data_IF_142848625813
#
_entry.id   IF_142848625813
#
_cell.length_a   1.000
_cell.length_b   1.000
_cell.length_c   1.000
_cell.angle_alpha   90.00
_cell.angle_beta   90.00
_cell.angle_gamma   90.00
#
_symmetry.space_group_name_H-M   'P 1'
#
loop_
_entity.id
_entity.type
_entity.pdbx_description
1 polymer ?
#
# COMPACT_ATOMS: atom_id res chain seq x y z
N UNK A 1 47.92 18.25 -39.93
CA UNK A 1 46.32 18.41 -39.89
C UNK A 1 46.57 17.01 -39.32
N UNK A 2 46.09 17.50 -38.17
CA UNK A 2 45.89 16.14 -36.81
C UNK A 2 44.47 16.43 -36.85
N UNK A 3 43.44 15.29 -36.74
CA UNK A 3 42.04 15.24 -36.78
C UNK A 3 42.22 15.07 -35.88
N UNK A 4 40.99 15.88 -34.91
CA UNK A 4 40.81 15.61 -33.36
C UNK A 4 39.37 14.57 -33.58
N UNK A 5 39.25 13.29 -32.91
CA UNK A 5 38.42 12.58 -32.46
C UNK A 5 37.73 13.06 -31.39
N UNK A 6 36.45 13.81 -31.71
CA UNK A 6 35.63 14.05 -30.87
C UNK A 6 34.65 12.57 -30.32
N UNK A 7 34.80 12.38 -29.35
CA UNK A 7 34.73 11.47 -28.38
C UNK A 7 33.27 11.72 -27.76
N UNK A 8 32.35 11.16 -28.63
CA UNK A 8 30.83 11.49 -28.01
C UNK A 8 30.42 10.85 -26.99
N UNK A 9 30.72 11.46 -25.78
CA UNK A 9 30.08 11.16 -24.41
C UNK A 9 28.65 10.28 -24.78
N UNK A 10 28.39 9.13 -24.59
CA UNK A 10 27.25 8.32 -24.53
C UNK A 10 26.57 8.73 -22.68
N UNK A 11 25.68 9.39 -23.16
CA UNK A 11 24.53 9.58 -21.70
C UNK A 11 24.27 8.92 -21.20
N UNK A 12 24.81 8.32 -20.16
CA UNK A 12 24.30 6.79 -19.43
C UNK A 12 22.81 7.57 -19.24
N UNK A 13 21.99 6.45 -19.17
CA UNK A 13 20.54 6.84 -19.01
C UNK A 13 20.58 6.92 -17.36
N UNK A 14 19.49 8.19 -16.99
CA UNK A 14 19.21 8.39 -15.41
C UNK A 14 19.01 7.17 -15.19
N UNK A 15 20.08 6.33 -14.33
CA UNK A 15 19.22 5.23 -13.81
C UNK A 15 18.80 5.73 -12.55
N UNK A 16 17.62 5.35 -11.96
CA UNK A 16 16.44 5.35 -11.24
C UNK A 16 17.07 4.68 -10.09
N UNK A 17 17.74 5.86 -8.93
CA UNK A 17 18.10 5.00 -7.67
C UNK A 17 17.85 3.82 -7.13
N UNK A 18 18.48 2.88 -5.99
CA UNK A 18 17.74 2.02 -5.33
C UNK A 18 17.09 2.08 -4.79
N UNK A 19 16.19 3.11 -3.94
CA UNK A 19 15.25 3.60 -3.22
C UNK A 19 14.20 3.69 -4.15
N UNK A 20 13.92 4.33 -5.52
CA UNK A 20 13.00 4.58 -6.20
C UNK A 20 12.81 3.18 -7.19
N UNK A 21 13.55 2.38 -7.04
CA UNK A 21 13.45 1.05 -7.75
C UNK A 21 13.03 -0.10 -6.86
N UNK A 22 13.28 0.04 -5.58
CA UNK A 22 12.73 -0.78 -4.35
C UNK A 22 11.49 -0.40 -4.45
N UNK A 23 10.70 1.04 -4.13
CA UNK A 23 9.41 1.26 -3.89
C UNK A 23 8.47 1.22 -5.30
N UNK A 24 9.48 0.73 -6.65
CA UNK A 24 8.56 0.71 -7.61
C UNK A 24 8.31 -0.77 -7.65
N UNK A 25 9.22 -1.53 -7.22
CA UNK A 25 8.99 -3.10 -6.87
C UNK A 25 8.16 -3.81 -5.91
N UNK A 26 8.31 -2.99 -4.63
CA UNK A 26 6.84 -2.86 -3.75
C UNK A 26 5.97 -2.22 -4.20
N UNK A 27 5.35 -1.44 -5.29
CA UNK A 27 4.13 -0.87 -5.61
C UNK A 27 3.62 -2.21 -6.99
N UNK A 28 4.63 -2.74 -7.90
CA UNK A 28 4.23 -3.90 -8.24
C UNK A 28 3.86 -4.97 -7.82
N UNK A 29 4.66 -5.46 -6.40
CA UNK A 29 4.31 -6.74 -5.94
C UNK A 29 2.57 -6.16 -5.13
N UNK A 30 2.38 -5.04 -4.72
CA UNK A 30 1.28 -4.44 -4.38
C UNK A 30 -0.08 -4.73 -4.95
N UNK A 31 0.20 -4.26 -6.31
CA UNK A 31 -0.59 -4.37 -7.44
C UNK A 31 -1.00 -6.25 -7.95
N UNK A 32 -0.11 -6.85 -7.25
CA UNK A 32 -0.16 -7.99 -8.19
C UNK A 32 0.55 -8.17 -9.41
N UNK A 33 1.36 -7.55 -9.58
CA UNK A 33 1.93 -8.15 -10.71
C UNK A 33 3.15 -8.86 -10.68
N UNK A 34 3.23 -8.51 -9.68
CA UNK A 34 4.18 -10.02 -9.29
C UNK A 34 3.04 -11.26 -7.72
N UNK A 35 3.50 -12.43 -8.43
CA UNK A 35 2.42 -12.93 -7.64
C UNK A 35 3.16 -13.36 -6.69
N UNK A 36 2.48 -14.41 -5.30
CA UNK A 36 3.01 -15.04 -4.35
C UNK A 36 4.12 -15.99 -4.71
N UNK A 37 5.53 -16.00 -3.76
CA UNK A 37 6.23 -16.59 -4.34
C UNK A 37 7.26 -16.54 -5.75
N UNK A 38 6.57 -15.39 -6.38
CA UNK A 38 7.13 -14.76 -7.69
C UNK A 38 8.63 -14.70 -7.50
N UNK A 39 9.75 -15.48 -8.68
CA UNK A 39 11.01 -15.19 -8.29
C UNK A 39 11.57 -13.69 -9.03
N UNK A 40 12.14 -13.10 -8.32
CA UNK A 40 12.70 -12.04 -8.79
C UNK A 40 13.80 -12.04 -9.16
N UNK A 41 14.17 -11.96 -10.47
CA UNK A 41 15.75 -11.99 -11.27
C UNK A 41 16.14 -10.86 -11.49
N UNK A 42 17.13 -10.42 -10.83
CA UNK A 42 17.98 -9.26 -11.23
C UNK A 42 17.99 -8.35 -12.28
N UNK A 43 18.48 -9.37 -13.51
CA UNK A 43 17.66 -9.12 -15.22
C UNK A 43 16.76 -8.73 -15.52
N UNK A 44 16.09 -9.15 -14.82
CA UNK A 44 14.23 -8.69 -15.12
C UNK A 44 14.43 -7.57 -14.37
N UNK A 45 14.41 -7.71 -13.25
CA UNK A 45 14.48 -6.38 -12.77
C UNK A 45 14.92 -4.90 -13.21
N UNK A 46 16.64 -5.43 -13.78
CA UNK A 46 16.73 -4.26 -14.69
C UNK A 46 16.60 -3.76 -15.51
N UNK A 47 15.79 -4.68 -16.61
CA UNK A 47 15.12 -4.84 -17.52
C UNK A 47 14.04 -3.83 -17.72
N UNK A 48 13.10 -4.06 -16.12
CA UNK A 48 11.64 -3.64 -16.34
C UNK A 48 11.61 -2.60 -15.55
N UNK A 49 12.50 -2.10 -14.61
CA UNK A 49 12.81 -0.74 -14.32
C UNK A 49 13.41 0.14 -14.69
N UNK A 50 14.61 -0.35 -15.84
CA UNK A 50 15.60 0.71 -16.29
C UNK A 50 16.20 1.02 -15.53
N UNK A 51 17.57 0.29 -14.85
CA UNK A 51 18.04 0.50 -13.35
C UNK A 51 19.16 -0.43 -13.59
N UNK A 52 20.31 -0.47 -12.98
CA UNK A 52 21.97 -0.66 -12.73
C UNK A 52 21.34 -1.86 -12.10
N UNK A 53 22.74 -2.79 -12.23
CA UNK A 53 22.69 -3.95 -11.88
C UNK A 53 22.73 -3.98 -10.10
N UNK A 54 23.61 -3.07 -9.82
CA UNK A 54 23.61 -2.98 -8.35
C UNK A 54 22.16 -2.11 -7.63
N UNK A 55 21.84 -1.01 -8.39
CA UNK A 55 20.64 -0.36 -7.98
C UNK A 55 19.71 -1.40 -7.93
N UNK A 56 19.43 -2.74 -8.75
CA UNK A 56 18.37 -3.85 -8.17
C UNK A 56 18.66 -4.61 -7.39
N UNK A 57 20.36 -4.49 -7.38
CA UNK A 57 20.58 -5.73 -5.67
C UNK A 57 20.23 -4.67 -4.76
N UNK A 58 20.70 -3.49 -4.44
CA UNK A 58 20.24 -2.92 -3.43
C UNK A 58 18.97 -2.80 -2.97
N UNK A 59 18.08 -3.00 -4.07
CA UNK A 59 16.48 -2.61 -4.00
C UNK A 59 16.08 -4.23 -3.25
N UNK A 60 16.51 -5.18 -3.79
CA UNK A 60 16.03 -6.47 -3.55
C UNK A 60 16.14 -6.65 -2.17
N UNK A 61 17.41 -6.06 -1.73
CA UNK A 61 18.28 -6.45 -0.62
C UNK A 61 17.18 -5.54 1.03
N UNK A 62 17.05 -4.23 0.21
CA UNK A 62 16.31 -3.25 1.10
C UNK A 62 14.91 -4.05 1.18
N UNK A 63 14.38 -4.79 0.42
CA UNK A 63 12.87 -5.40 0.67
C UNK A 63 13.16 -6.40 0.97
N UNK A 64 13.99 -7.27 1.21
CA UNK A 64 14.47 -8.59 2.26
C UNK A 64 14.92 -7.99 2.85
N UNK A 65 15.13 -7.18 3.50
CA UNK A 65 14.73 -6.82 5.09
C UNK A 65 13.44 -6.15 5.58
N UNK A 66 12.97 -5.49 4.61
CA UNK A 66 11.47 -5.20 4.74
C UNK A 66 10.54 -6.58 4.83
N UNK A 67 10.87 -7.57 4.69
CA UNK A 67 10.05 -8.74 4.70
C UNK A 67 9.16 -9.08 3.47
N UNK A 68 9.24 -8.04 2.16
CA UNK A 68 8.29 -8.24 1.37
C UNK A 68 8.93 -9.22 0.26
N UNK A 69 10.33 -9.07 0.16
CA UNK A 69 10.81 -10.13 -0.32
C UNK A 69 11.91 -11.10 0.63
N UNK A 70 11.84 -12.76 0.34
CA UNK A 70 13.08 -13.13 0.81
C UNK A 70 14.30 -13.82 0.21
N UNK A 71 15.31 -13.90 0.40
CA UNK A 71 16.63 -14.00 -0.34
C UNK A 71 16.77 -15.45 0.01
N UNK A 72 16.65 -16.16 -1.31
CA UNK A 72 17.57 -17.83 -0.97
C UNK A 72 18.98 -17.79 -1.45
N UNK A 73 20.41 -18.24 -0.37
CA UNK A 73 21.56 -17.93 -0.94
C UNK A 73 21.71 -18.99 -2.71
N UNK A 74 22.09 -18.16 -3.38
CA UNK A 74 22.69 -18.23 -4.50
C UNK A 74 21.24 -18.83 -5.32
N UNK A 75 20.23 -18.81 -5.54
CA UNK A 75 19.32 -19.08 -5.66
C UNK A 75 18.42 -17.34 -6.31
N UNK A 76 18.71 -16.39 -5.61
CA UNK A 76 18.09 -15.23 -5.57
C UNK A 76 16.69 -14.75 -4.91
N UNK A 77 16.46 -13.74 -4.97
CA UNK A 77 14.94 -13.10 -4.63
C UNK A 77 13.51 -13.63 -4.98
N UNK A 78 12.40 -14.03 -4.26
CA UNK A 78 11.10 -14.43 -4.14
C UNK A 78 10.38 -13.47 -3.26
N UNK A 79 9.48 -13.11 -3.74
CA UNK A 79 7.76 -12.43 -3.16
C UNK A 79 7.52 -13.36 -1.70
N UNK A 80 7.55 -13.18 -0.59
CA UNK A 80 7.51 -13.52 0.27
C UNK A 80 6.05 -14.02 0.42
N UNK A 81 5.24 -15.07 1.04
CA UNK A 81 4.65 -15.92 0.53
C UNK A 81 3.91 -15.70 2.57
N UNK A 82 3.13 -15.24 2.85
CA UNK A 82 2.21 -14.90 3.86
C UNK A 82 1.30 -16.01 4.06
N UNK A 83 1.80 -17.07 5.13
CA UNK A 83 0.13 -17.80 5.80
C UNK A 83 -1.04 -17.39 6.13
N UNK A 84 -1.72 -17.86 6.22
CA UNK A 84 -3.12 -17.62 6.57
C UNK A 84 -3.34 -17.35 8.06
N UNK A 85 -2.10 -17.49 9.00
CA UNK A 85 -2.24 -17.30 10.32
C UNK A 85 -1.59 -16.32 10.04
N UNK A 86 -0.13 -15.68 10.04
CA UNK A 86 0.63 -14.69 9.65
C UNK A 86 0.15 -13.43 9.11
N UNK A 87 -1.50 -13.56 8.25
CA UNK A 87 -2.03 -12.11 7.85
C UNK A 87 -2.93 -11.82 8.37
N UNK A 88 -3.54 -12.84 9.82
CA UNK A 88 -4.44 -12.63 10.46
C UNK A 88 -3.94 -11.51 11.59
N UNK A 89 -3.03 -12.57 11.95
CA UNK A 89 -2.04 -11.40 13.37
C UNK A 89 -1.28 -10.21 12.84
N UNK A 90 -1.60 -10.09 11.29
CA UNK A 90 -0.67 -8.64 10.76
C UNK A 90 -2.08 -7.83 10.46
N UNK A 91 -3.28 -8.45 10.28
CA UNK A 91 -3.95 -7.58 10.51
C UNK A 91 -4.83 -7.32 11.79
N UNK A 92 -4.38 -8.08 12.84
CA UNK A 92 -4.61 -7.39 14.45
C UNK A 92 -3.77 -6.42 14.36
N UNK A 93 -2.59 -6.63 14.22
CA UNK A 93 -1.25 -5.82 14.52
C UNK A 93 -1.84 -4.11 13.86
N UNK A 94 -2.23 -4.47 12.79
CA UNK A 94 -2.45 -2.92 11.71
C UNK A 94 -4.19 -2.60 12.66
N UNK A 95 -5.06 -3.36 12.74
CA UNK A 95 -6.69 -2.66 13.95
C UNK A 95 -6.04 -1.97 14.65
N UNK A 96 -4.93 -2.52 15.91
CA UNK A 96 -4.78 -1.87 16.86
C UNK A 96 -3.62 -0.78 16.88
N UNK A 97 -2.91 -0.62 15.54
CA UNK A 97 -1.97 0.59 15.28
C UNK A 97 -2.79 1.72 14.60
N UNK A 98 -3.42 1.21 13.54
CA UNK A 98 -4.46 1.88 12.91
C UNK A 98 -5.52 2.84 13.42
N UNK A 99 -5.78 2.50 14.55
CA UNK A 99 -6.99 2.63 15.67
C UNK A 99 -6.35 3.40 16.76
N UNK A 100 -5.50 3.35 17.10
CA UNK A 100 -4.34 4.08 17.91
C UNK A 100 -4.03 5.55 17.61
N UNK A 101 -3.94 5.86 15.83
CA UNK A 101 -4.03 7.19 15.75
C UNK A 101 -4.69 8.33 15.56
N UNK A 102 -6.27 7.30 15.74
CA UNK A 102 -7.80 8.21 16.15
C UNK A 102 -8.03 9.49 16.19
N UNK A 103 -7.51 9.33 17.72
CA UNK A 103 -7.86 9.96 18.59
C UNK A 103 -6.83 11.71 18.00
N UNK A 104 -5.85 11.09 17.88
CA UNK A 104 -5.09 12.34 17.66
C UNK A 104 -5.38 13.06 16.18
N UNK A 105 -5.99 11.93 15.09
CA UNK A 105 -6.04 12.46 13.56
C UNK A 105 -7.22 13.19 14.21
N UNK A 106 -8.52 12.75 14.72
CA UNK A 106 -9.26 13.90 14.83
C UNK A 106 -9.05 14.87 15.98
N UNK A 107 -8.12 15.12 16.82
CA UNK A 107 -7.75 16.34 17.26
C UNK A 107 -7.35 17.19 16.62
N UNK A 108 -6.82 17.11 15.48
CA UNK A 108 -5.18 17.64 14.56
C UNK A 108 -6.13 18.11 13.53
N UNK A 109 -7.24 17.56 12.71
CA UNK A 109 -7.60 17.11 11.50
C UNK A 109 -8.17 18.42 11.23
N UNK A 110 -7.84 19.53 10.06
CA UNK A 110 -8.51 20.64 9.72
C UNK A 110 -9.74 20.59 8.72
N UNK A 111 -10.65 21.41 8.80
CA UNK A 111 -10.96 21.70 7.19
C UNK A 111 -10.47 21.18 5.67
N UNK A 112 -9.31 21.38 5.65
CA UNK A 112 -8.75 21.25 4.51
C UNK A 112 -8.07 19.90 4.23
N UNK A 113 -7.80 19.48 5.89
CA UNK A 113 -7.15 18.18 5.84
C UNK A 113 -8.75 16.98 5.21
N UNK A 114 -9.55 17.76 5.69
CA UNK A 114 -10.76 16.72 5.08
C UNK A 114 -11.19 16.68 3.88
N UNK A 115 -11.28 17.95 3.38
CA UNK A 115 -11.26 18.48 1.80
C UNK A 115 -10.26 17.11 0.42
N UNK A 116 -8.97 17.45 1.58
CA UNK A 116 -7.58 16.67 0.77
C UNK A 116 -8.39 15.01 0.85
N UNK A 117 -8.55 14.62 2.27
CA UNK A 117 -9.53 12.83 1.84
C UNK A 117 -10.36 13.03 1.54
N UNK A 118 -11.34 13.96 1.10
CA UNK A 118 -12.37 13.41 0.17
C UNK A 118 -12.35 13.43 -1.42
N UNK A 119 -11.16 14.60 -1.79
CA UNK A 119 -10.28 14.31 -2.93
C UNK A 119 -9.85 12.98 -3.39
N UNK A 120 -8.94 12.66 -2.34
CA UNK A 120 -8.30 11.13 -2.26
C UNK A 120 -9.43 9.92 -2.31
N UNK A 121 -10.31 10.17 -1.79
CA UNK A 121 -11.86 8.90 -1.87
C UNK A 121 -12.09 8.95 -3.06
N UNK A 122 -12.51 10.14 -3.67
CA UNK A 122 -13.20 10.89 -5.10
C UNK A 122 -11.88 9.69 -6.21
N UNK A 123 -11.13 10.53 -6.29
CA UNK A 123 -9.88 10.25 -6.89
C UNK A 123 -9.80 8.74 -7.09
N UNK A 124 -10.24 7.36 -5.61
CA UNK A 124 -10.45 6.27 -5.33
C UNK A 124 -11.55 5.74 -6.15
N UNK A 125 -12.61 6.62 -6.11
CA UNK A 125 -13.64 5.92 -7.20
C UNK A 125 -13.86 5.94 -8.42
N UNK A 126 -13.42 7.21 -8.84
CA UNK A 126 -12.49 7.04 -10.36
C UNK A 126 -11.70 5.94 -10.53
N UNK A 127 -10.89 5.51 -9.87
CA UNK A 127 -10.09 4.30 -10.34
C UNK A 127 -10.70 3.36 -10.45
N UNK A 128 -11.85 3.05 -9.43
CA UNK A 128 -12.44 1.61 -9.41
C UNK A 128 -13.30 1.12 -10.76
N UNK A 129 -13.76 2.57 -11.34
CA UNK A 129 -14.14 2.45 -12.79
C UNK A 129 -13.23 2.49 -14.28
N UNK A 130 -12.40 2.89 -14.17
CA UNK A 130 -11.29 3.60 -14.59
C UNK A 130 -10.08 2.72 -14.83
N UNK A 131 -9.74 2.67 -13.53
CA UNK A 131 -8.29 2.57 -13.35
C UNK A 131 -7.94 0.82 -13.47
N UNK A 132 -6.93 0.68 -13.75
CA UNK A 132 -5.79 -0.93 -13.47
C UNK A 132 -6.24 -1.08 -12.17
N UNK A 133 -5.03 -2.04 -11.95
CA UNK A 133 -4.99 -2.83 -10.63
C UNK A 133 -4.25 -1.84 -9.42
N UNK A 134 -3.27 -1.16 -10.44
CA UNK A 134 -2.03 -0.29 -9.49
C UNK A 134 -2.32 0.76 -9.29
N UNK A 135 -3.26 1.48 -10.63
CA UNK A 135 -4.17 2.65 -10.10
C UNK A 135 -5.00 2.69 -9.00
N UNK A 136 -5.91 1.72 -9.37
CA UNK A 136 -6.66 1.23 -7.83
C UNK A 136 -5.64 1.03 -6.17
N UNK A 137 -4.98 1.01 -7.04
CA UNK A 137 -4.24 0.43 -5.48
C UNK A 137 -3.45 1.66 -5.19
N UNK A 138 -2.68 3.00 -5.38
CA UNK A 138 -2.32 3.43 -5.36
C UNK A 138 -3.02 4.73 -4.92
N UNK A 139 -4.62 4.83 -5.56
CA UNK A 139 -5.31 5.32 -5.00
C UNK A 139 -5.81 5.52 -3.74
N UNK A 140 -6.12 3.94 -3.09
CA UNK A 140 -6.21 3.67 -1.91
C UNK A 140 -5.49 3.44 -1.27
N UNK A 141 -4.23 3.72 -1.01
CA UNK A 141 -3.33 3.56 -0.59
C UNK A 141 -3.15 5.17 -0.03
N UNK A 142 -3.25 6.13 -1.15
CA UNK A 142 -2.87 7.79 -0.93
C UNK A 142 -3.88 7.95 0.36
N UNK A 143 -5.12 7.56 -0.09
CA UNK A 143 -6.36 7.91 0.89
C UNK A 143 -5.74 7.96 2.70
N UNK A 144 -5.11 6.26 2.55
CA UNK A 144 -4.91 5.58 4.29
C UNK A 144 -3.51 6.58 4.64
N UNK A 145 -2.77 6.47 3.47
CA UNK A 145 -1.55 7.23 4.28
C UNK A 145 -1.52 8.75 4.69
N UNK A 146 -2.31 9.45 3.56
CA UNK A 146 -2.78 10.64 4.20
C UNK A 146 -3.63 10.53 5.65
N UNK A 147 -4.62 10.08 5.78
CA UNK A 147 -5.00 9.97 7.48
C UNK A 147 -4.54 9.69 8.06
N UNK A 148 -3.67 8.91 7.94
CA UNK A 148 -2.54 8.47 9.08
C UNK A 148 -1.15 9.57 9.50
N UNK A 149 -1.29 10.09 8.65
CA UNK A 149 -0.11 11.31 8.23
C UNK A 149 -0.42 12.41 9.35
N UNK A 150 -2.41 12.31 9.70
CA UNK A 150 -2.58 13.67 10.16
C UNK A 150 -2.17 13.50 12.23
N UNK A 151 -1.92 11.92 12.56
CA UNK A 151 -1.40 11.80 14.00
C UNK A 151 0.02 12.27 13.86
N UNK A 152 -0.04 13.08 14.83
CA UNK A 152 0.48 13.87 15.34
C UNK A 152 2.11 12.89 15.91
N UNK A 153 1.59 11.36 16.52
CA UNK A 153 2.89 10.87 17.11
C UNK A 153 3.55 10.17 15.67
N UNK A 154 5.16 10.69 15.45
CA UNK A 154 5.66 10.21 14.60
C UNK A 154 6.03 8.84 13.89
N UNK A 155 6.49 8.10 15.63
CA UNK A 155 6.38 6.70 15.66
C UNK A 155 5.58 5.84 14.97
N UNK A 156 4.18 6.40 16.01
CA UNK A 156 2.56 5.52 15.56
C UNK A 156 2.88 6.09 14.30
N UNK A 157 3.03 6.78 13.23
CA UNK A 157 2.69 6.70 11.99
C UNK A 157 3.58 5.89 11.26
N UNK A 158 4.84 5.80 11.68
CA UNK A 158 5.69 5.21 11.38
C UNK A 158 5.34 3.38 11.49
N UNK A 159 4.82 3.14 12.04
CA UNK A 159 4.69 1.62 12.49
C UNK A 159 3.88 1.43 11.77
N UNK A 160 2.32 2.56 11.86
CA UNK A 160 0.89 1.83 11.46
C UNK A 160 1.67 1.64 9.72
N UNK A 161 2.31 2.84 9.12
CA UNK A 161 2.36 2.57 7.33
C UNK A 161 3.37 1.31 7.25
N UNK A 162 4.30 1.22 8.08
CA UNK A 162 5.12 -0.05 7.82
C UNK A 162 4.66 -1.31 7.98
N UNK A 163 3.63 -1.48 8.74
CA UNK A 163 2.71 -2.56 9.18
C UNK A 163 1.88 -2.78 7.62
N UNK A 164 0.97 -2.07 7.50
CA UNK A 164 0.36 -1.65 6.37
C UNK A 164 1.23 -1.50 5.00
N UNK A 165 2.81 -1.68 4.77
CA UNK A 165 3.88 -1.94 3.90
C UNK A 165 4.03 -3.20 3.88
N UNK A 166 3.41 -4.51 5.07
CA UNK A 166 4.18 -5.63 5.12
C UNK A 166 3.48 -6.46 4.18
N UNK A 167 2.17 -6.23 4.56
CA UNK A 167 1.18 -7.14 3.97
C UNK A 167 1.28 -7.04 2.50
N UNK A 168 2.11 -8.24 1.85
CA UNK A 168 1.80 -8.35 0.39
C UNK A 168 0.36 -8.38 -0.28
N UNK A 169 0.59 -7.48 -1.18
CA UNK A 169 -0.48 -7.45 -1.43
C UNK A 169 -1.24 -8.94 -2.51
N UNK A 170 -1.48 -9.17 -2.12
CA UNK A 170 -2.85 -9.78 -2.74
C UNK A 170 -3.94 -8.63 -2.87
N UNK A 171 -3.76 -7.88 -3.69
CA UNK A 171 -5.01 -7.31 -4.10
C UNK A 171 -5.99 -8.27 -4.59
N UNK A 172 -5.94 -8.98 -5.29
CA UNK A 172 -7.10 -10.02 -5.07
C UNK A 172 -7.50 -10.95 -3.95
N UNK A 173 -6.50 -11.32 -3.19
CA UNK A 173 -7.26 -11.84 -1.84
C UNK A 173 -7.97 -10.52 -0.74
N UNK A 174 -7.40 -9.37 -1.01
CA UNK A 174 -8.48 -8.44 -0.08
C UNK A 174 -9.31 -7.51 -0.84
N UNK A 175 -9.47 -7.70 -2.56
CA UNK A 175 -10.57 -7.56 -3.32
C UNK A 175 -11.23 -8.38 -4.12
N UNK A 176 -11.80 -9.63 -3.34
CA UNK A 176 -11.92 -10.73 -3.69
C UNK A 176 -12.96 -10.40 -4.96
N UNK A 177 -14.00 -9.15 -4.40
CA UNK A 177 -15.31 -8.86 -6.04
C UNK A 177 -14.91 -7.41 -5.94
N UNK A 178 -15.40 -7.05 -7.14
CA UNK A 178 -15.93 -5.28 -7.36
C UNK A 178 -16.76 -5.16 -6.66
N UNK A 179 -17.60 -5.83 -5.56
CA UNK A 179 -18.78 -5.38 -4.60
C UNK A 179 -17.76 -4.96 -3.55
N UNK A 180 -16.58 -5.76 -3.05
CA UNK A 180 -15.45 -5.59 -2.07
C UNK A 180 -14.97 -4.09 -2.40
N UNK A 181 -14.70 -4.13 -3.24
CA UNK A 181 -13.79 -2.52 -3.75
C UNK A 181 -14.88 -1.31 -3.84
N UNK A 182 -15.93 -1.32 -4.31
CA UNK A 182 -16.68 -0.68 -4.25
C UNK A 182 -16.88 -0.21 -2.62
N UNK A 183 -17.06 -1.53 -2.49
CA UNK A 183 -17.71 -0.86 -0.43
C UNK A 183 -16.38 -0.51 0.46
N UNK A 184 -15.29 -0.22 0.10
CA UNK A 184 -14.26 -0.08 0.50
C UNK A 184 -14.32 1.69 0.28
N UNK A 185 -14.63 2.07 -0.64
CA UNK A 185 -14.91 3.09 -1.09
C UNK A 185 -15.89 3.77 -0.06
N UNK A 186 -16.93 3.35 -0.29
CA UNK A 186 -17.83 3.81 0.85
C UNK A 186 -17.32 3.86 1.89
N UNK A 187 -16.74 3.08 2.77
CA UNK A 187 -16.30 3.09 4.01
C UNK A 187 -15.14 4.47 3.92
N UNK A 188 -14.23 4.83 3.18
CA UNK A 188 -13.60 5.70 3.17
C UNK A 188 -14.35 7.22 3.27
N UNK A 189 -15.98 7.22 2.11
CA UNK A 189 -16.40 8.47 2.98
C UNK A 189 -17.45 8.54 4.23
N UNK A 190 -17.56 7.44 4.54
CA UNK A 190 -17.84 7.14 5.68
C UNK A 190 -16.48 7.94 6.78
N UNK A 191 -15.90 7.13 6.43
CA UNK A 191 -14.30 7.32 7.83
C UNK A 191 -14.53 9.79 7.61
N UNK A 192 -14.24 9.31 6.63
CA UNK A 192 -14.32 11.57 6.56
C UNK A 192 -15.35 11.77 7.44
N UNK A 193 -16.74 11.48 6.92
CA UNK A 193 -17.78 11.95 7.53
C UNK A 193 -17.86 11.98 9.26
N UNK A 194 -17.39 10.73 9.74
CA UNK A 194 -16.79 10.56 11.51
C UNK A 194 -15.82 11.43 11.63
N UNK A 195 -14.53 11.71 11.24
CA UNK A 195 -13.92 12.58 10.90
C UNK A 195 -14.36 13.98 11.10
N UNK A 196 -15.31 14.76 10.49
CA UNK A 196 -16.06 15.82 10.25
C UNK A 196 -16.73 16.23 11.25
N UNK A 197 -17.39 14.98 11.64
CA UNK A 197 -18.05 15.20 13.18
C UNK A 197 -17.40 15.26 14.50
N UNK A 198 -16.45 15.01 14.74
CA UNK A 198 -15.33 14.45 15.66
C UNK A 198 -15.54 13.43 16.15
N UNK A 199 -16.37 12.56 15.71
CA UNK A 199 -16.75 11.03 16.23
C UNK A 199 -15.28 9.76 16.14
N UNK A 200 -14.95 10.12 17.54
CA UNK A 200 -13.78 9.07 17.65
C UNK A 200 -14.40 7.82 17.74
N UNK A 201 -15.29 7.46 18.30
CA UNK A 201 -15.62 5.97 17.91
C UNK A 201 -15.85 5.26 17.26
N UNK A 202 -17.03 6.33 16.62
CA UNK A 202 -17.49 5.94 14.88
C UNK A 202 -16.13 5.87 13.77
N UNK A 203 -15.18 6.58 14.03
CA UNK A 203 -14.00 6.72 12.92
C UNK A 203 -12.70 5.33 13.54
N UNK A 204 -12.62 4.84 14.53
CA UNK A 204 -12.01 3.82 15.11
C UNK A 204 -12.97 2.28 14.41
N UNK A 205 -14.03 2.44 14.81
CA UNK A 205 -15.33 1.29 14.06
C UNK A 205 -15.14 0.98 12.97
N UNK A 206 -15.53 2.19 11.91
CA UNK A 206 -14.66 2.40 10.48
C UNK A 206 -13.85 1.51 9.94
N UNK A 207 -12.72 2.27 10.77
CA UNK A 207 -10.85 1.89 10.67
C UNK A 207 -10.78 0.43 10.92
N UNK A 208 -11.35 -0.03 11.88
CA UNK A 208 -11.23 -1.52 12.38
C UNK A 208 -11.99 -2.17 11.18
N UNK A 209 -13.41 -2.01 10.68
CA UNK A 209 -14.14 -3.31 9.77
C UNK A 209 -13.18 -2.96 8.43
N UNK A 210 -12.97 -1.71 8.25
CA UNK A 210 -12.36 -1.79 7.14
C UNK A 210 -11.11 -2.62 6.90
N UNK A 211 -10.03 -2.51 7.69
CA UNK A 211 -8.78 -3.52 7.93
C UNK A 211 -9.65 -4.58 7.78
N UNK A 212 -10.27 -5.08 8.51
CA UNK A 212 -10.68 -6.66 8.54
C UNK A 212 -11.29 -7.08 7.48
N UNK A 213 -12.15 -6.27 7.00
CA UNK A 213 -12.63 -6.56 5.74
C UNK A 213 -13.47 -7.76 5.63
N UNK A 214 -14.93 -7.78 6.78
CA UNK A 214 -15.38 -9.43 6.50
C UNK A 214 -15.91 -9.53 5.47
N UNK A 215 -15.89 -10.64 5.49
CA UNK A 215 -16.68 -11.75 3.97
C UNK A 215 -18.23 -10.86 4.19
N UNK A 216 -18.93 -10.64 2.89
CA UNK A 216 -20.21 -10.18 3.27
C UNK A 216 -20.82 -11.02 2.87
N UNK A 217 -21.30 -11.88 4.68
CA UNK A 217 -22.03 -12.67 4.43
C UNK A 217 -22.41 -12.26 6.24
N UNK A 218 -23.47 -12.36 6.46
CA UNK A 218 -23.97 -13.03 8.03
C UNK A 218 -23.84 -11.63 8.83
N UNK A 219 -23.62 -10.24 8.72
CA UNK A 219 -23.98 -9.18 9.95
C UNK A 219 -24.51 -8.15 10.18
N UNK A 220 -25.14 -8.10 8.79
CA UNK A 220 -26.11 -6.86 8.35
C UNK A 220 -27.30 -6.86 8.32
N UNK A 221 -28.17 -8.39 8.41
CA UNK A 221 -29.32 -8.44 8.99
C UNK A 221 -29.68 -8.92 10.42
N UNK A 222 -30.02 -8.06 11.11
CA UNK A 222 -30.78 -8.25 12.50
C UNK A 222 -31.84 -9.89 12.05
N UNK A 223 -31.32 -10.57 12.77
CA UNK A 223 -32.29 -12.03 12.85
C UNK A 223 -33.85 -11.58 13.40
N UNK A 224 -34.11 -11.37 12.96
CA UNK A 224 -35.74 -11.00 13.60
C UNK A 224 -36.19 -12.31 14.03
N UNK A 225 -36.49 -12.44 15.42
CA UNK A 225 -36.50 -13.54 16.47
C UNK A 225 -38.17 -13.77 16.02
N UNK A 226 -38.41 -14.85 15.14
CA UNK A 226 -39.47 -15.50 15.38
C UNK A 226 -40.35 -15.96 16.45
#
# INVERSE_FOLDING_TARGET
MVRARMATADKKPDSKGADAVAAAIARDIHAGEFGNGAWLKQVDIEGRYRCTRADARRALEALALKGAVQRIPQRGYYVTVIDERSHRELIEVRVILETATVPSIVEQATENDIADLKRLAERFAVSIRHGDAAEKYNANRAFHVRLTELCENRELVKLALDVRGHLPATPIAQWRSQARIERSCEEHFLMIDALAARDIARLKHLVAIHIRQPEDDDRLVPKSQS
#
